data_IF_847700369058
#
_entry.id   IF_847700369058
#
_cell.length_a   1.000
_cell.length_b   1.000
_cell.length_c   1.000
_cell.angle_alpha   90.00
_cell.angle_beta   90.00
_cell.angle_gamma   90.00
#
_symmetry.space_group_name_H-M   'P 1'
#
loop_
_entity.id
_entity.type
_entity.pdbx_description
1 polymer ?
#
# COMPACT_ATOMS: atom_id res chain seq x y z
N UNK A 1 -18.94 -15.47 12.49
CA UNK A 1 -17.68 -15.93 12.79
C UNK A 1 -16.18 -15.78 11.82
N UNK A 2 -16.98 -15.36 10.77
CA UNK A 2 -16.32 -15.61 9.32
C UNK A 2 -15.08 -14.62 9.18
N UNK A 3 -15.16 -13.29 9.93
CA UNK A 3 -14.53 -12.29 9.97
C UNK A 3 -12.97 -12.21 10.82
N UNK A 4 -11.88 -12.97 9.54
CA UNK A 4 -10.53 -13.47 10.19
C UNK A 4 -10.07 -12.22 10.63
N UNK A 5 -10.11 -10.74 10.34
CA UNK A 5 -9.67 -9.82 11.09
C UNK A 5 -9.55 -9.56 12.01
N UNK A 6 -10.67 -10.22 13.30
CA UNK A 6 -10.23 -9.88 14.05
C UNK A 6 -10.17 -10.97 14.99
N UNK A 7 -9.92 -12.32 14.55
CA UNK A 7 -9.70 -13.49 15.05
C UNK A 7 -8.16 -13.84 15.63
N UNK A 8 -7.05 -13.32 15.09
CA UNK A 8 -5.82 -13.04 15.64
C UNK A 8 -5.46 -12.64 16.67
N UNK A 9 -6.37 -11.04 16.90
CA UNK A 9 -6.26 -10.31 17.85
C UNK A 9 -7.15 -11.04 19.28
N UNK A 10 -8.30 -11.86 18.92
CA UNK A 10 -8.82 -12.53 20.18
C UNK A 10 -8.29 -14.19 20.77
N UNK A 11 -7.87 -14.61 19.56
CA UNK A 11 -7.76 -15.93 19.91
C UNK A 11 -6.61 -16.10 19.96
N UNK A 12 -5.35 -15.57 19.35
CA UNK A 12 -3.96 -15.35 19.08
C UNK A 12 -3.74 -16.78 18.20
N UNK A 13 -4.79 -17.04 17.06
CA UNK A 13 -4.50 -17.90 16.00
C UNK A 13 -5.32 -18.49 15.01
N UNK A 14 -5.25 -17.96 14.24
CA UNK A 14 -6.31 -18.24 12.58
C UNK A 14 -6.78 -20.08 12.96
N UNK A 15 -8.14 -19.89 11.94
CA UNK A 15 -8.25 -21.37 11.65
C UNK A 15 -7.96 -21.77 10.52
N UNK A 16 -7.89 -23.05 9.84
CA UNK A 16 -7.61 -23.75 8.34
C UNK A 16 -9.06 -22.86 7.43
N UNK A 17 -9.91 -22.25 8.08
CA UNK A 17 -11.39 -22.16 7.51
C UNK A 17 -11.22 -20.99 7.11
N UNK A 18 -10.71 -19.35 8.50
CA UNK A 18 -11.11 -18.49 8.41
C UNK A 18 -9.19 -17.92 8.91
N UNK A 19 -8.95 -17.58 7.88
CA UNK A 19 -7.47 -16.96 7.51
C UNK A 19 -7.33 -15.98 6.38
N UNK A 20 -6.89 -14.91 6.79
CA UNK A 20 -6.16 -14.13 5.23
C UNK A 20 -5.89 -15.38 4.29
N UNK A 21 -6.35 -14.35 3.01
CA UNK A 21 -5.84 -15.43 2.08
C UNK A 21 -4.23 -15.56 1.67
N UNK A 22 -3.60 -15.05 2.21
CA UNK A 22 -2.01 -15.56 2.01
C UNK A 22 -1.47 -16.49 2.87
N UNK A 23 -2.39 -17.17 3.34
CA UNK A 23 -2.26 -18.31 4.73
C UNK A 23 -2.86 -19.24 3.89
N UNK A 24 -3.89 -19.10 3.22
CA UNK A 24 -4.48 -20.37 2.58
C UNK A 24 -3.29 -21.57 1.73
N UNK A 25 -3.65 -22.73 1.83
CA UNK A 25 -2.53 -23.42 1.00
C UNK A 25 -2.20 -23.67 -0.33
N UNK A 26 -4.06 -23.37 -0.92
CA UNK A 26 -3.40 -22.85 -2.82
C UNK A 26 -3.13 -21.90 -3.07
N UNK A 27 -2.38 -20.81 -2.00
CA UNK A 27 -2.41 -19.53 -2.53
C UNK A 27 -0.70 -19.52 -2.22
N UNK A 28 0.04 -20.38 -1.25
CA UNK A 28 1.35 -20.73 -0.74
C UNK A 28 2.30 -20.50 -1.99
N UNK A 29 2.16 -21.95 -2.93
CA UNK A 29 3.13 -22.07 -4.02
C UNK A 29 3.72 -20.67 -4.89
N UNK A 30 2.04 -20.03 -5.25
CA UNK A 30 2.17 -18.56 -6.28
C UNK A 30 3.15 -17.66 -5.29
N UNK A 31 2.74 -17.40 -3.75
CA UNK A 31 3.31 -16.45 -2.61
C UNK A 31 4.58 -16.82 -3.11
N UNK A 32 5.08 -17.65 -2.78
CA UNK A 32 6.59 -18.51 -2.50
C UNK A 32 7.27 -18.02 -4.18
N UNK A 33 6.74 -18.60 -5.48
CA UNK A 33 7.47 -18.15 -6.68
C UNK A 33 7.63 -16.57 -6.50
N UNK A 34 6.93 -15.87 -5.89
CA UNK A 34 6.41 -14.27 -6.62
C UNK A 34 7.48 -13.51 -5.39
N UNK A 35 8.23 -14.01 -4.40
CA UNK A 35 8.85 -13.41 -3.01
C UNK A 35 10.04 -12.90 -3.78
N UNK A 36 11.04 -13.60 -4.76
CA UNK A 36 12.21 -13.50 -4.77
C UNK A 36 12.24 -11.42 -6.08
N UNK A 37 10.21 -11.23 -6.51
CA UNK A 37 10.32 -9.81 -6.37
C UNK A 37 9.95 -8.98 -5.97
N UNK A 38 9.91 -9.17 -4.65
CA UNK A 38 10.03 -8.01 -3.60
C UNK A 38 10.97 -7.49 -2.99
N UNK A 39 11.35 -6.12 -3.17
CA UNK A 39 12.18 -5.42 -2.53
C UNK A 39 11.75 -4.37 -1.36
N UNK A 40 12.88 -4.27 -0.29
CA UNK A 40 12.76 -3.28 0.47
C UNK A 40 13.72 -2.14 1.01
N UNK A 41 12.66 -1.00 0.63
CA UNK A 41 13.63 0.04 1.49
C UNK A 41 13.61 1.03 2.03
N UNK A 42 14.30 1.16 2.78
CA UNK A 42 14.31 2.28 3.83
C UNK A 42 14.18 3.80 3.66
N UNK A 43 13.38 4.42 3.26
CA UNK A 43 13.83 5.82 2.55
C UNK A 43 12.00 6.78 2.49
N UNK A 44 12.44 8.09 2.43
CA UNK A 44 10.90 8.31 1.92
C UNK A 44 10.63 7.72 1.23
N UNK A 45 8.72 7.81 0.77
CA UNK A 45 8.14 7.04 -0.46
C UNK A 45 8.51 7.73 -1.68
N UNK A 46 8.62 8.90 -1.46
CA UNK A 46 8.81 9.73 -3.12
C UNK A 46 10.10 9.41 -2.93
N UNK A 47 11.08 9.31 -2.34
CA UNK A 47 12.87 9.67 -2.47
C UNK A 47 12.72 7.82 -2.87
N UNK A 48 12.07 6.82 -2.67
CA UNK A 48 12.19 5.52 -2.92
C UNK A 48 11.54 5.57 -4.54
N UNK A 49 10.50 6.24 -4.81
CA UNK A 49 9.97 6.18 -5.86
C UNK A 49 10.86 6.86 -6.95
N UNK A 50 11.56 8.00 -6.80
CA UNK A 50 12.66 8.81 -7.16
C UNK A 50 13.67 8.00 -8.57
N UNK A 51 14.06 6.58 -6.97
CA UNK A 51 14.36 5.57 -8.17
C UNK A 51 14.19 4.92 -9.60
N UNK A 52 12.84 5.03 -9.86
CA UNK A 52 12.57 4.33 -10.54
C UNK A 52 11.81 5.11 -12.05
N UNK A 53 11.71 5.08 -13.59
CA UNK A 53 11.44 5.94 -13.96
C UNK A 53 10.07 6.71 -14.11
N UNK A 54 9.57 7.79 -15.23
CA UNK A 54 8.02 8.00 -15.05
C UNK A 54 7.26 7.77 -15.47
N UNK A 55 5.68 7.30 -14.95
CA UNK A 55 5.34 6.08 -15.13
C UNK A 55 5.38 4.34 -15.13
N UNK A 56 6.72 4.65 -14.00
CA UNK A 56 6.90 2.47 -13.55
C UNK A 56 5.65 2.42 -12.70
N UNK A 57 4.99 2.58 -11.83
CA UNK A 57 4.47 2.10 -11.28
C UNK A 57 2.53 1.91 -11.45
N UNK A 58 2.42 0.57 -11.49
CA UNK A 58 0.87 0.64 -11.75
C UNK A 58 -0.02 0.67 -10.94
N UNK A 59 0.59 0.54 -9.53
CA UNK A 59 -0.04 0.54 -8.46
C UNK A 59 0.44 1.36 -7.60
N UNK A 60 -0.01 2.26 -6.37
CA UNK A 60 0.37 2.67 -5.42
C UNK A 60 -0.64 2.66 -4.64
N UNK A 61 -0.28 1.55 -2.96
CA UNK A 61 -1.09 1.20 -2.26
C UNK A 61 -0.47 2.34 -0.77
N UNK A 62 -1.37 3.39 -0.54
CA UNK A 62 -0.73 4.44 0.55
C UNK A 62 -1.65 4.31 1.65
N UNK A 63 -0.94 3.89 2.94
CA UNK A 63 -1.87 4.34 4.08
C UNK A 63 -2.25 5.35 4.96
N UNK A 64 -2.35 5.01 5.69
CA UNK A 64 -2.76 6.46 6.64
C UNK A 64 -1.40 7.41 6.82
N UNK A 65 -0.32 7.52 6.29
CA UNK A 65 0.97 8.00 6.32
C UNK A 65 0.87 9.40 6.22
N UNK A 66 -0.07 9.80 5.31
CA UNK A 66 -0.14 11.28 4.43
C UNK A 66 -0.84 12.11 5.65
N UNK A 67 -1.55 11.63 6.25
CA UNK A 67 -2.61 11.65 7.30
C UNK A 67 -1.46 12.65 8.74
N UNK A 68 -0.39 12.34 8.69
CA UNK A 68 0.68 12.50 9.86
C UNK A 68 1.92 13.84 8.61
N UNK A 69 1.78 14.10 7.72
CA UNK A 69 1.94 15.15 7.14
C UNK A 69 1.39 16.45 6.89
N UNK A 70 2.74 17.61 7.18
CA UNK A 70 1.90 18.98 6.66
C UNK A 70 1.24 18.96 4.99
N UNK A 71 0.48 20.14 5.00
CA UNK A 71 -0.03 20.37 3.49
C UNK A 71 1.52 20.35 2.11
N UNK A 72 2.58 21.22 2.74
CA UNK A 72 3.78 21.25 2.15
C UNK A 72 4.19 19.96 1.51
N UNK A 73 4.21 18.74 2.51
CA UNK A 73 5.03 17.78 2.46
C UNK A 73 4.05 16.77 1.59
N UNK A 74 2.52 16.75 1.84
CA UNK A 74 1.64 16.15 0.69
C UNK A 74 2.18 16.61 0.02
N UNK A 75 1.61 17.80 -1.05
CA UNK A 75 2.03 18.50 -2.34
C UNK A 75 3.57 18.27 -3.02
N UNK A 76 4.28 17.91 -1.86
CA UNK A 76 5.72 17.80 -2.47
C UNK A 76 6.04 16.10 -3.12
N UNK A 77 5.25 15.80 -1.66
CA UNK A 77 4.87 13.99 -2.16
C UNK A 77 4.41 13.63 -3.34
N UNK A 78 3.42 14.18 -3.71
CA UNK A 78 2.08 13.94 -4.53
C UNK A 78 2.89 14.26 -6.04
N UNK A 79 3.68 15.60 -6.22
CA UNK A 79 4.61 15.67 -7.28
C UNK A 79 5.17 14.76 -7.60
N UNK A 80 5.78 13.96 -7.07
CA UNK A 80 6.30 12.94 -6.98
C UNK A 80 6.32 11.78 -7.98
N UNK A 81 4.40 11.29 -6.87
CA UNK A 81 4.34 9.85 -6.85
C UNK A 81 3.48 10.37 -7.91
N UNK A 82 2.80 11.42 -8.79
CA UNK A 82 1.74 11.43 -9.31
C UNK A 82 2.83 11.16 -10.64
N UNK A 83 4.01 12.01 -11.46
CA UNK A 83 4.61 11.44 -12.69
C UNK A 83 5.40 9.96 -12.83
N UNK A 84 4.97 9.26 -11.22
CA UNK A 84 5.99 7.92 -11.28
C UNK A 84 4.76 6.60 -11.32
N UNK A 85 3.45 6.81 -11.34
CA UNK A 85 2.40 6.41 -11.90
C UNK A 85 1.77 5.84 -13.15
N UNK A 86 1.78 4.91 -13.40
CA UNK A 86 1.79 3.97 -15.36
C UNK A 86 0.37 5.72 -15.65
N UNK A 87 0.50 5.91 -16.86
CA UNK A 87 -0.24 6.95 -17.07
C UNK A 87 -1.55 6.42 -17.60
N UNK A 88 -2.02 5.02 -17.91
CA UNK A 88 -3.08 4.31 -18.40
C UNK A 88 -3.61 3.50 -17.49
N UNK A 89 -2.83 2.53 -16.89
CA UNK A 89 -2.98 1.43 -15.90
C UNK A 89 -2.70 1.61 -14.43
N UNK A 90 -2.31 3.34 -14.15
CA UNK A 90 -2.00 3.49 -13.26
C UNK A 90 -3.30 3.34 -11.84
N UNK A 91 -3.14 3.11 -10.70
CA UNK A 91 -3.93 2.94 -9.63
C UNK A 91 -3.61 3.62 -8.89
N UNK A 92 -4.42 4.34 -7.41
CA UNK A 92 -3.63 4.87 -6.74
C UNK A 92 -4.92 4.29 -5.22
N UNK A 93 -4.30 3.81 -4.27
CA UNK A 93 -5.36 3.39 -3.09
C UNK A 93 -4.74 4.23 -1.95
N UNK A 94 -5.82 5.05 -1.61
CA UNK A 94 -5.48 6.18 -0.33
C UNK A 94 -6.16 5.90 0.70
N UNK A 95 -5.71 5.19 1.61
CA UNK A 95 -6.08 5.23 2.75
C UNK A 95 -6.28 6.61 4.00
N UNK A 96 -6.90 6.69 4.83
CA UNK A 96 -6.88 7.72 5.55
C UNK A 96 -7.71 7.65 6.87
N UNK A 97 -6.51 7.46 8.19
CA UNK A 97 -7.35 7.39 9.27
C UNK A 97 -8.63 8.11 9.63
N UNK A 98 -9.20 9.35 9.11
CA UNK A 98 -9.92 10.20 9.47
C UNK A 98 -11.02 9.75 7.98
N UNK A 99 -12.67 10.30 8.27
CA UNK A 99 -13.37 10.27 7.45
C UNK A 99 -13.29 11.31 6.23
N UNK A 100 -12.54 12.16 6.69
CA UNK A 100 -12.14 13.33 5.80
C UNK A 100 -10.59 13.58 5.45
N UNK A 101 -9.98 13.94 4.24
CA UNK A 101 -8.57 14.03 4.06
C UNK A 101 -8.65 15.47 4.54
N UNK A 102 -7.62 15.72 5.36
CA UNK A 102 -7.26 17.27 5.18
C UNK A 102 -6.97 17.87 4.22
N UNK A 103 -6.53 17.30 2.81
CA UNK A 103 -5.64 17.82 2.51
C UNK A 103 -6.50 17.42 0.78
N UNK A 104 -6.40 17.86 -0.09
CA UNK A 104 -6.57 17.37 -1.63
C UNK A 104 -5.13 17.35 -2.52
N UNK A 105 -5.26 16.10 -2.97
CA UNK A 105 -3.58 15.98 -3.83
C UNK A 105 -3.43 17.04 -4.51
N UNK A 106 -4.32 17.48 -4.98
CA UNK A 106 -4.38 18.15 -6.33
C UNK A 106 -5.07 19.62 -6.17
N UNK A 107 -4.75 20.95 -5.37
CA UNK A 107 -5.20 22.40 -5.56
C UNK A 107 -4.89 22.84 -6.49
#
# INVERSE_FOLDING_TARGET
>A
SDNYFYCAYLYGKYTRTNCPRYLRPEHFAALKAAAPRVSVHTALLKDAANAYPDGYFSAMVLLDHMDWLSTAEVVDEWSVLARKLHPERGRVLWRSFSPRQHIAPLA
#
